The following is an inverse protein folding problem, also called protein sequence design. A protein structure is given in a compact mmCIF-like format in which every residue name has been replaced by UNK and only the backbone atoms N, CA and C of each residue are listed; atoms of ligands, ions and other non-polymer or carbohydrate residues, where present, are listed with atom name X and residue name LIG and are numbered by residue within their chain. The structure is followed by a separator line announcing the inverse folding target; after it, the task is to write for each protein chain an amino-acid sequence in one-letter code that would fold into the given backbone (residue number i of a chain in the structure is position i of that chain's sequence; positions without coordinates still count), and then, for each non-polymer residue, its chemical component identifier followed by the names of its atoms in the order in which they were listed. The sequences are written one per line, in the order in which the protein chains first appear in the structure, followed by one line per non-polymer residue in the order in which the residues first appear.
data_IF_461610847308
#
_entry.id   IF_461610847308
#
_cell.length_a   1.000
_cell.length_b   1.000
_cell.length_c   1.000
_cell.angle_alpha   90.00
_cell.angle_beta   90.00
_cell.angle_gamma   90.00
#
_symmetry.space_group_name_H-M   'P 1'
#
loop_
_entity.id
_entity.type
_entity.pdbx_description
1 polymer ?
#
# COMPACT_ATOMS: atom_id res chain seq x y z
N UNK A 1 -16.67 -10.64 19.70
CA UNK A 1 -15.48 -9.78 20.03
C UNK A 1 -15.06 -9.23 18.88
N UNK A 2 -15.27 -7.17 18.72
CA UNK A 2 -14.14 -6.96 18.05
C UNK A 2 -13.05 -6.64 17.94
N UNK A 3 -12.10 -7.42 16.89
CA UNK A 3 -10.79 -7.77 17.21
C UNK A 3 -10.08 -5.83 17.47
N UNK A 4 -8.87 -6.70 18.10
CA UNK A 4 -8.32 -5.08 18.63
C UNK A 4 -8.06 -3.79 17.23
N UNK A 5 -8.31 -2.95 17.59
CA UNK A 5 -8.01 -2.00 16.46
C UNK A 5 -6.41 -2.00 16.27
N UNK A 6 -5.73 -2.17 14.97
CA UNK A 6 -4.58 -2.12 15.05
C UNK A 6 -3.70 -0.84 14.18
N UNK A 7 -2.96 -0.09 14.01
CA UNK A 7 -2.41 1.14 13.70
C UNK A 7 -1.10 0.53 12.96
N UNK A 8 -1.21 0.85 12.02
CA UNK A 8 0.09 0.75 11.33
C UNK A 8 1.16 1.80 10.53
N UNK A 9 2.33 1.90 11.09
CA UNK A 9 2.84 3.17 9.80
C UNK A 9 3.92 2.41 8.98
N UNK A 10 4.48 2.70 8.10
CA UNK A 10 5.13 1.95 7.02
C UNK A 10 6.11 3.38 6.41
N UNK A 11 7.51 3.52 6.31
CA UNK A 11 8.21 4.39 5.50
C UNK A 11 8.98 3.95 4.69
N UNK A 12 9.58 4.24 3.66
CA UNK A 12 10.60 3.39 3.19
C UNK A 12 11.13 4.63 2.21
N UNK A 13 12.28 4.45 2.03
CA UNK A 13 13.51 5.29 1.58
C UNK A 13 14.42 4.28 0.45
N UNK A 14 14.63 4.69 -1.46
CA UNK A 14 15.15 4.11 -1.67
C UNK A 14 16.02 4.79 -2.87
N UNK A 15 17.55 5.19 -2.35
CA UNK A 15 18.14 5.87 -2.70
C UNK A 15 19.49 5.17 -3.61
N UNK A 16 20.07 5.90 -4.82
CA UNK A 16 21.18 5.74 -5.09
C UNK A 16 22.20 6.92 -5.73
N UNK A 17 23.39 6.54 -5.41
CA UNK A 17 24.05 7.55 -6.05
C UNK A 17 24.98 7.84 -6.79
N UNK A 18 24.46 6.68 -7.83
CA UNK A 18 25.36 6.56 -9.39
C UNK A 18 23.65 6.84 -9.73
N UNK A 19 22.93 7.59 -11.34
CA UNK A 19 21.85 7.40 -11.50
C UNK A 19 22.03 6.02 -12.21
N UNK A 20 20.69 4.92 -11.38
CA UNK A 20 19.97 3.37 -11.89
C UNK A 20 19.76 3.30 -13.10
N UNK A 21 20.36 2.43 -13.67
CA UNK A 21 19.81 1.73 -14.95
C UNK A 21 18.67 1.28 -15.05
N UNK A 22 17.38 1.95 -16.07
CA UNK A 22 16.39 2.33 -15.84
C UNK A 22 15.59 0.96 -15.26
N UNK A 23 15.76 -0.15 -15.38
CA UNK A 23 15.07 -1.47 -14.83
C UNK A 23 15.03 -1.53 -13.66
N UNK A 24 15.67 -0.67 -12.85
CA UNK A 24 16.44 -0.92 -11.10
C UNK A 24 15.67 0.84 -10.94
N UNK A 25 15.57 1.52 -11.72
CA UNK A 25 14.75 2.38 -11.06
C UNK A 25 13.34 2.26 -10.37
N UNK A 26 13.25 2.69 -8.99
CA UNK A 26 12.20 2.77 -8.45
C UNK A 26 10.88 3.17 -9.31
N UNK A 27 10.14 2.24 -9.63
CA UNK A 27 9.03 3.07 -9.58
C UNK A 27 7.81 3.74 -8.38
N UNK A 28 7.17 4.87 -9.05
CA UNK A 28 5.90 5.20 -8.18
C UNK A 28 4.93 4.87 -8.19
N UNK A 29 3.61 4.64 -7.14
CA UNK A 29 2.65 4.42 -7.48
C UNK A 29 2.00 3.09 -7.60
N UNK A 30 0.78 2.61 -7.19
CA UNK A 30 0.34 1.24 -7.13
C UNK A 30 0.29 0.56 -5.77
N UNK A 31 0.30 -0.76 -5.80
CA UNK A 31 -0.35 -0.78 -4.17
C UNK A 31 0.98 -1.27 -3.09
N UNK A 32 2.23 -1.23 -3.81
CA UNK A 32 3.51 -1.40 -3.17
C UNK A 32 3.64 -0.33 -2.10
N UNK A 33 3.67 0.95 -2.99
CA UNK A 33 3.68 2.36 -2.26
C UNK A 33 3.12 2.95 -1.99
N UNK A 34 2.55 3.88 -2.97
CA UNK A 34 1.59 4.61 -2.52
C UNK A 34 0.02 4.50 -3.59
N UNK A 35 -0.84 4.07 -2.54
CA UNK A 35 -2.22 3.67 -3.83
C UNK A 35 -3.18 4.70 -3.88
N UNK A 36 -3.81 4.61 -4.81
CA UNK A 36 -4.82 5.80 -5.27
C UNK A 36 -3.56 6.49 -7.24
N UNK A 37 -2.37 6.05 -7.36
CA UNK A 37 -1.78 6.63 -8.41
C UNK A 37 -1.25 5.18 -9.30
N UNK A 38 -1.51 5.04 -10.50
CA UNK A 38 -0.98 3.72 -11.29
C UNK A 38 0.49 4.04 -10.82
N UNK A 39 0.74 2.62 -10.58
CA UNK A 39 2.43 1.86 -10.94
C UNK A 39 2.48 2.69 -12.71
N UNK A 40 4.18 3.48 -12.16
CA UNK A 40 4.88 3.85 -13.21
C UNK A 40 4.38 5.44 -13.95
N UNK A 41 3.17 6.09 -12.49
CA UNK A 41 3.48 7.28 -12.84
C UNK A 41 4.32 8.37 -12.60
N UNK A 42 5.63 7.73 -11.53
CA UNK A 42 7.08 8.49 -11.59
C UNK A 42 7.60 7.28 -11.26
N UNK A 43 8.75 7.86 -12.01
CA UNK A 43 10.44 6.54 -11.91
C UNK A 43 11.77 7.63 -12.18
N UNK A 44 12.29 7.46 -11.06
CA UNK A 44 13.41 7.74 -10.97
C UNK A 44 14.42 7.09 -9.96
N UNK A 45 15.55 7.53 -9.60
CA UNK A 45 16.48 7.21 -9.10
C UNK A 45 16.58 7.33 -7.06
N UNK A 46 15.68 8.08 -6.21
CA UNK A 46 15.08 8.49 -5.20
C UNK A 46 14.13 8.14 -4.77
N UNK A 47 13.13 7.28 -4.58
CA UNK A 47 11.85 7.09 -3.85
C UNK A 47 11.99 7.10 -1.80
N UNK A 48 10.85 8.12 -2.00
CA UNK A 48 10.42 8.23 -0.56
C UNK A 48 9.36 8.29 -0.20
N UNK A 49 8.70 6.90 0.07
CA UNK A 49 7.28 6.69 0.54
C UNK A 49 7.22 6.52 2.41
N UNK A 50 5.88 6.80 1.99
CA UNK A 50 5.14 6.57 3.63
C UNK A 50 3.34 6.31 3.77
N UNK A 51 3.48 5.26 4.31
CA UNK A 51 2.43 5.09 4.77
C UNK A 51 1.47 4.72 5.95
N UNK A 52 -0.12 5.19 6.33
CA UNK A 52 -0.46 4.96 7.67
C UNK A 52 -1.95 4.07 7.59
N UNK A 53 -1.87 3.05 8.36
CA UNK A 53 -2.90 2.27 8.07
C UNK A 53 -3.59 1.88 9.72
N UNK A 54 -5.18 1.94 9.57
CA UNK A 54 -5.89 1.58 10.36
C UNK A 54 -6.38 0.30 10.20
N UNK A 55 -6.24 -0.45 11.06
CA UNK A 55 -6.74 -1.90 10.48
C UNK A 55 -7.85 -2.61 11.94
N UNK A 56 -8.93 -2.65 11.21
CA UNK A 56 -10.17 -3.68 12.35
C UNK A 56 -10.35 -4.84 11.73
N UNK A 57 -9.97 -6.02 12.38
CA UNK A 57 -10.30 -7.49 12.39
C UNK A 57 -11.82 -7.35 12.86
N UNK A 58 -12.56 -7.51 11.73
CA UNK A 58 -14.05 -8.28 12.44
C UNK A 58 -14.10 -9.27 13.17
N UNK A 59 -13.04 -10.17 13.10
CA UNK A 59 -13.29 -11.52 13.58
C UNK A 59 -12.50 -12.01 14.55
N UNK A 60 -12.19 -12.72 14.95
CA UNK A 60 -11.32 -13.73 16.33
C UNK A 60 -10.15 -13.69 15.41
N UNK A 61 -9.27 -13.57 16.12
CA UNK A 61 -7.49 -14.24 14.99
C UNK A 61 -7.71 -15.36 15.34
N UNK A 62 -8.47 -16.62 16.63
CA UNK A 62 -8.71 -17.76 16.65
C UNK A 62 -9.60 -18.67 15.94
N UNK A 63 -10.18 -17.99 14.80
CA UNK A 63 -10.77 -18.82 13.78
C UNK A 63 -9.99 -19.13 12.36
N UNK A 64 -10.39 -19.90 12.08
CA UNK A 64 -9.41 -20.54 10.37
C UNK A 64 -9.50 -19.26 9.83
N UNK A 65 -10.76 -18.84 9.26
CA UNK A 65 -11.07 -17.96 8.47
C UNK A 65 -10.84 -16.44 9.06
N UNK A 66 -9.84 -15.12 8.98
CA UNK A 66 -10.06 -14.12 9.54
C UNK A 66 -10.39 -12.94 8.14
N UNK A 67 -10.78 -12.15 8.89
CA UNK A 67 -11.44 -10.85 7.82
C UNK A 67 -11.29 -10.02 8.78
N UNK A 68 -11.46 -8.71 8.12
CA UNK A 68 -11.30 -7.53 8.35
C UNK A 68 -11.45 -6.15 7.26
N UNK A 69 -11.32 -4.88 7.71
CA UNK A 69 -11.48 -3.70 7.04
C UNK A 69 -10.61 -3.04 7.34
N UNK A 70 -9.72 -2.01 6.77
CA UNK A 70 -8.74 -0.69 7.03
C UNK A 70 -8.77 0.36 6.10
N UNK A 71 -8.24 1.67 6.55
CA UNK A 71 -8.26 2.73 6.04
C UNK A 71 -6.70 3.09 5.82
N UNK A 72 -6.58 3.74 5.18
CA UNK A 72 -4.84 4.12 4.71
C UNK A 72 -4.92 5.57 4.49
N UNK A 73 -3.71 5.99 4.47
CA UNK A 73 -3.28 6.77 3.90
C UNK A 73 -2.28 6.98 3.62
N UNK A 74 -1.67 7.07 2.30
CA UNK A 74 -0.73 7.12 1.78
C UNK A 74 0.00 8.46 1.15
N UNK A 75 1.60 8.65 1.13
CA UNK A 75 2.08 9.93 0.26
C UNK A 75 3.70 9.46 -0.32
N UNK A 76 4.39 10.45 -0.93
CA UNK A 76 5.79 9.94 -1.43
C UNK A 76 6.11 10.79 -2.87
N UNK A 77 6.79 10.70 -2.87
CA UNK A 77 7.64 11.72 -3.94
C UNK A 77 8.80 10.88 -4.21
N UNK A 78 9.49 11.09 -6.15
CA UNK A 78 10.68 10.34 -6.38
C UNK A 78 11.65 11.92 -6.93
N UNK A 79 12.51 11.83 -6.72
CA UNK A 79 13.71 12.72 -7.20
C UNK A 79 13.21 14.28 -6.98
N UNK A 80 13.11 14.52 -5.64
CA UNK A 80 12.64 15.94 -5.92
C UNK A 80 11.05 16.32 -6.22
N UNK A 81 10.64 15.65 -6.70
CA UNK A 81 9.53 16.27 -7.28
C UNK A 81 7.97 16.25 -6.30
N UNK A 82 7.03 17.31 -6.77
CA UNK A 82 6.24 17.36 -5.24
C UNK A 82 5.37 16.60 -4.95
N UNK A 83 5.34 16.35 -3.80
CA UNK A 83 4.72 15.48 -2.73
C UNK A 83 3.12 14.68 -3.00
N UNK A 84 3.18 13.79 -3.50
CA UNK A 84 1.41 12.97 -3.91
C UNK A 84 1.16 12.11 -2.45
N UNK A 85 -0.10 12.02 -2.69
CA UNK A 85 -0.65 11.85 -1.39
C UNK A 85 -2.39 10.97 -2.20
N UNK A 86 -2.48 9.80 -1.77
CA UNK A 86 -3.39 9.15 -1.52
C UNK A 86 -4.12 8.39 -0.52
N UNK A 87 -5.65 8.26 -0.65
CA UNK A 87 -5.97 7.19 0.70
C UNK A 87 -6.95 6.23 0.41
N UNK A 88 -7.11 5.64 1.18
CA UNK A 88 -8.24 4.88 0.93
C UNK A 88 -8.92 3.75 2.17
N UNK A 89 -9.55 2.78 1.21
CA UNK A 89 -9.96 1.67 2.40
C UNK A 89 -9.81 0.59 1.74
N UNK A 90 -9.68 -0.86 2.85
CA UNK A 90 -9.45 -1.85 2.10
C UNK A 90 -10.58 -3.43 2.66
N UNK A 91 -10.90 -4.21 2.23
CA UNK A 91 -11.34 -5.69 2.72
C UNK A 91 -10.14 -6.44 2.40
N UNK A 92 -10.19 -7.49 3.73
CA UNK A 92 -8.66 -8.27 3.57
C UNK A 92 -9.32 -9.48 4.28
N UNK A 93 -9.16 -10.92 3.92
CA UNK A 93 -9.52 -12.00 4.08
C UNK A 93 -7.92 -12.94 4.53
N UNK A 94 -8.12 -13.57 5.49
CA UNK A 94 -7.07 -14.56 5.51
C UNK A 94 -7.89 -15.94 5.73
N UNK A 95 -7.21 -17.04 5.24
CA UNK A 95 -7.80 -18.40 5.74
C UNK A 95 -6.36 -19.38 5.44
N UNK A 96 -6.20 -19.85 6.30
CA UNK A 96 -4.65 -21.07 6.23
C UNK A 96 -3.25 -20.06 5.26
N UNK A 97 -3.27 -20.92 4.34
CA UNK A 97 -2.29 -20.79 3.47
C UNK A 97 -2.53 -19.16 2.60
N UNK A 98 -3.49 -18.80 2.70
CA UNK A 98 -4.50 -17.83 1.25
C UNK A 98 -4.98 -16.02 2.15
N UNK A 99 -3.90 -15.63 1.45
CA UNK A 99 -4.37 -14.29 2.03
C UNK A 99 -5.09 -13.36 0.87
N UNK A 100 -5.79 -12.65 0.56
CA UNK A 100 -6.62 -11.67 -0.35
C UNK A 100 -6.61 -10.16 0.37
N UNK A 101 -6.80 -9.15 0.08
CA UNK A 101 -7.07 -8.20 -0.13
C UNK A 101 -7.58 -7.33 -1.37
N UNK A 102 -8.59 -6.50 -1.18
CA UNK A 102 -9.09 -5.46 -2.04
C UNK A 102 -9.04 -4.01 -1.39
N UNK A 103 -8.38 -3.35 -2.41
CA UNK A 103 -8.26 -1.78 -1.17
C UNK A 103 -9.04 -1.03 -2.50
N UNK A 104 -9.78 -0.14 -2.52
CA UNK A 104 -10.15 0.96 -3.10
C UNK A 104 -9.06 2.45 -2.78
N UNK A 105 -8.69 2.90 -3.60
CA UNK A 105 -7.81 4.30 -3.09
C UNK A 105 -8.31 5.28 -4.23
N UNK A 106 -8.08 6.45 -3.43
CA UNK A 106 -8.19 7.72 -4.74
C UNK A 106 -6.90 8.55 -4.56
N UNK A 107 -6.09 9.04 -5.20
CA UNK A 107 -5.13 10.08 -5.46
C UNK A 107 -5.58 11.39 -5.17
N UNK A 108 -4.63 12.01 -4.53
CA UNK A 108 -5.14 13.81 -4.64
C UNK A 108 -4.67 14.50 -5.72
N UNK A 109 -5.87 14.97 -6.94
CA UNK A 109 -5.06 15.10 -7.93
C UNK A 109 -4.90 14.19 -8.97
N UNK A 110 -5.18 13.06 -9.10
CA UNK A 110 -5.67 11.32 -9.47
C UNK A 110 -6.84 10.59 -9.47
N UNK A 111 -6.88 9.49 -10.22
CA UNK A 111 -8.01 9.05 -10.25
C UNK A 111 -8.16 7.85 -8.70
N UNK A 112 -9.22 7.50 -8.67
CA UNK A 112 -9.60 6.13 -7.87
C UNK A 112 -9.56 4.60 -8.99
N UNK A 113 -8.97 3.86 -7.95
CA UNK A 113 -8.08 3.02 -8.22
C UNK A 113 -8.81 1.66 -7.58
N UNK A 114 -8.67 0.62 -7.93
CA UNK A 114 -8.87 -0.28 -7.24
C UNK A 114 -7.73 -1.51 -7.05
N UNK A 115 -7.01 -1.64 -6.10
CA UNK A 115 -6.13 -2.99 -6.12
C UNK A 115 -6.46 -4.20 -5.28
N UNK A 116 -5.96 -4.94 -6.00
CA UNK A 116 -6.18 -6.81 -5.62
C UNK A 116 -4.96 -7.26 -5.22
N UNK A 117 -4.74 -7.56 -4.38
CA UNK A 117 -3.72 -8.22 -3.45
C UNK A 117 -3.79 -9.50 -2.95
N UNK A 118 -3.20 -10.67 -3.71
CA UNK A 118 -3.24 -12.00 -3.15
C UNK A 118 -1.82 -12.85 -2.77
N UNK A 119 -1.70 -13.53 -1.89
CA UNK A 119 -0.73 -13.96 -1.33
C UNK A 119 -1.13 -15.93 -1.15
N UNK A 120 0.11 -16.37 -1.34
CA UNK A 120 -0.41 -17.99 -0.97
C UNK A 120 1.36 -18.48 -0.57
N UNK A 121 0.95 -19.15 0.70
CA UNK A 121 2.14 -19.38 1.53
C UNK A 121 2.12 -21.13 1.94
N UNK A 122 3.48 -21.61 1.65
CA UNK A 122 3.22 -23.24 1.90
C UNK A 122 4.46 -23.41 3.04
#
# INVERSE_FOLDING_TARGET
MIGQLIFGVRAQRIAADPSLPVYLKPIFGGAANVRGFSAGTMVGDTLVAASTELILPLTSPLRIVRMGVSTFADGGTIDDQPWKQGYGGSVWFTAAMFHLNIAVAHGRGSSTRVHVDGNVSF
#
